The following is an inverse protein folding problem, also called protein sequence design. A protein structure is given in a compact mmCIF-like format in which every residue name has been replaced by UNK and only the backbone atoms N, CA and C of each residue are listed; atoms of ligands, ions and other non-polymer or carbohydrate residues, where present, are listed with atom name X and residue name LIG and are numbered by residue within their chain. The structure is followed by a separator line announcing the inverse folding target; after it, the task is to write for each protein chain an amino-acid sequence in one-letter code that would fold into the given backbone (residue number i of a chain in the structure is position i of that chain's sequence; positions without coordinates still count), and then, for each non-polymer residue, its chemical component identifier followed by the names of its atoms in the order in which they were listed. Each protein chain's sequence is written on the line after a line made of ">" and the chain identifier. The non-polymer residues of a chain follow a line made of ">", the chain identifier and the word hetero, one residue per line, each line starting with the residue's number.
data_IF_643302486743
#
_entry.id   IF_643302486743
#
_cell.length_a   1.000
_cell.length_b   1.000
_cell.length_c   1.000
_cell.angle_alpha   90.00
_cell.angle_beta   90.00
_cell.angle_gamma   90.00
#
_symmetry.space_group_name_H-M   'P 1'
#
loop_
_entity.id
_entity.type
_entity.pdbx_description
1 polymer ?
#
# COMPACT_ATOMS: atom_id res chain seq x y z
N UNK A 1 9.14 0.62 -18.55
CA UNK A 1 10.15 1.23 -17.23
C UNK A 1 9.12 0.72 -16.32
N UNK A 2 10.09 0.07 -15.58
CA UNK A 2 9.54 -0.09 -13.83
C UNK A 2 11.28 0.26 -12.87
N UNK A 3 10.62 1.30 -11.58
CA UNK A 3 11.74 1.19 -10.89
C UNK A 3 11.61 0.85 -9.78
N UNK A 4 11.92 -0.14 -9.18
CA UNK A 4 12.68 -0.60 -7.32
C UNK A 4 13.18 0.10 -6.81
N UNK A 5 13.17 0.47 -5.91
CA UNK A 5 14.72 1.55 -5.01
C UNK A 5 15.67 2.41 -5.43
N UNK A 6 15.22 3.09 -6.62
CA UNK A 6 15.69 3.34 -7.71
C UNK A 6 16.53 2.66 -8.75
N UNK A 7 16.10 1.83 -8.82
CA UNK A 7 17.23 1.31 -9.94
C UNK A 7 15.90 0.81 -11.30
N UNK A 8 16.27 1.03 -11.98
CA UNK A 8 15.62 0.93 -13.15
C UNK A 8 15.52 0.06 -14.63
N UNK A 9 13.99 -0.60 -14.64
CA UNK A 9 14.49 -1.74 -15.77
C UNK A 9 13.22 -1.75 -16.71
N UNK A 10 13.84 -2.06 -18.08
CA UNK A 10 12.89 -1.72 -18.86
C UNK A 10 12.34 -3.28 -19.48
N UNK A 11 11.47 -3.50 -18.90
CA UNK A 11 10.63 -4.77 -18.67
C UNK A 11 9.32 -4.88 -19.20
N UNK A 12 8.60 -5.38 -19.78
CA UNK A 12 7.04 -5.47 -20.28
C UNK A 12 6.34 -5.82 -19.69
N UNK A 13 5.67 -4.94 -18.47
CA UNK A 13 5.01 -5.74 -17.00
C UNK A 13 2.86 -5.72 -17.63
N UNK A 14 2.36 -6.74 -16.68
CA UNK A 14 1.29 -6.25 -16.60
C UNK A 14 1.46 -5.83 -15.40
N UNK A 15 0.33 -4.85 -14.92
CA UNK A 15 -0.33 -4.70 -13.29
C UNK A 15 -1.86 -4.49 -12.96
N UNK A 16 -2.21 -5.02 -12.50
CA UNK A 16 -3.92 -5.43 -11.97
C UNK A 16 -3.66 -4.64 -10.66
N UNK A 17 -4.53 -4.11 -9.89
CA UNK A 17 -4.45 -2.82 -8.77
C UNK A 17 -6.14 -3.45 -8.27
N UNK A 18 -6.40 -3.75 -6.71
CA UNK A 18 -6.94 -4.27 -6.05
C UNK A 18 -7.27 -2.94 -4.94
N UNK A 19 -8.41 -2.33 -4.92
CA UNK A 19 -8.45 -1.17 -3.65
C UNK A 19 -9.59 -1.86 -2.61
N UNK A 20 -8.82 -2.02 -1.02
CA UNK A 20 -9.30 -2.35 -0.06
C UNK A 20 -9.57 -1.34 0.49
N UNK A 21 -10.82 -0.95 1.17
CA UNK A 21 -11.19 -0.19 1.93
C UNK A 21 -11.53 -0.77 3.47
N UNK A 22 -10.10 -0.64 4.22
CA UNK A 22 -10.48 -0.68 5.44
C UNK A 22 -11.27 -0.20 6.57
N UNK A 23 -11.79 -0.64 7.43
CA UNK A 23 -12.95 0.10 8.07
C UNK A 23 -12.34 -0.32 9.58
N UNK A 24 -12.58 0.59 10.39
CA UNK A 24 -12.49 0.88 11.98
C UNK A 24 -12.92 -0.44 12.69
N UNK A 25 -12.43 -0.67 13.91
CA UNK A 25 -13.71 -1.91 14.99
C UNK A 25 -14.38 -1.04 15.36
N UNK A 26 -15.07 -0.13 15.01
CA UNK A 26 -15.70 1.08 15.78
C UNK A 26 -16.99 0.65 14.71
N UNK A 27 -16.67 0.37 13.67
CA UNK A 27 -17.70 -0.07 12.21
C UNK A 27 -18.88 -0.77 12.62
N UNK A 28 -20.40 -1.15 12.40
CA UNK A 28 -21.23 -1.48 12.53
C UNK A 28 -22.68 -1.41 12.40
N UNK A 29 -23.48 -2.30 13.03
CA UNK A 29 -25.15 -2.06 12.56
C UNK A 29 -25.48 -0.53 13.66
N UNK A 30 -26.57 0.15 13.78
CA UNK A 30 -26.41 1.04 14.90
C UNK A 30 -28.19 0.47 14.50
N UNK A 31 -29.04 1.08 16.56
CA UNK A 31 -29.95 0.87 16.32
C UNK A 31 -31.07 0.77 15.35
N UNK A 32 -31.14 2.20 14.43
CA UNK A 32 -31.67 2.23 13.49
C UNK A 32 -31.88 1.05 11.83
N UNK A 33 -31.20 0.21 12.74
CA UNK A 33 -30.47 -0.66 11.73
C UNK A 33 -29.98 -0.20 10.54
N UNK A 34 -29.56 1.04 10.26
CA UNK A 34 -28.38 1.45 8.93
C UNK A 34 -26.71 0.88 9.75
N UNK A 35 -25.85 0.65 8.68
CA UNK A 35 -24.50 0.34 9.46
C UNK A 35 -23.95 1.63 9.08
N UNK A 36 -23.02 1.62 10.01
CA UNK A 36 -22.16 2.93 10.23
C UNK A 36 -20.65 2.18 9.54
N UNK A 37 -20.08 3.02 8.99
CA UNK A 37 -18.74 2.66 8.28
C UNK A 37 -17.82 3.42 8.61
N UNK A 38 -17.08 3.48 9.73
CA UNK A 38 -15.76 4.18 9.94
C UNK A 38 -14.42 3.86 8.90
N UNK A 39 -14.37 4.26 7.78
CA UNK A 39 -13.30 3.48 6.75
C UNK A 39 -12.13 4.18 7.74
N UNK A 40 -11.12 4.13 8.02
CA UNK A 40 -10.01 4.20 8.46
C UNK A 40 -9.17 4.74 7.18
N UNK A 41 -9.02 3.91 5.86
CA UNK A 41 -8.25 4.65 4.73
C UNK A 41 -8.87 3.64 3.61
N UNK A 42 -7.92 3.75 2.51
CA UNK A 42 -8.03 3.03 1.11
C UNK A 42 -6.78 2.38 0.91
N UNK A 43 -6.44 1.19 1.58
CA UNK A 43 -4.86 0.28 0.58
C UNK A 43 -5.11 -0.03 -0.22
N UNK A 44 -4.12 0.28 -1.03
CA UNK A 44 -3.97 -0.12 -2.68
C UNK A 44 -2.85 -1.70 -2.88
N UNK A 45 -3.69 -3.00 -3.28
CA UNK A 45 -3.02 -4.21 -3.61
C UNK A 45 -2.57 -3.97 -5.19
N UNK A 46 -1.85 -4.67 -5.41
CA UNK A 46 -0.90 -4.34 -6.84
C UNK A 46 -0.46 -5.85 -6.97
N UNK A 47 -0.92 -6.29 -8.01
CA UNK A 47 -0.32 -7.82 -8.71
C UNK A 47 0.32 -7.11 -9.77
N UNK A 48 1.34 -7.45 -9.66
CA UNK A 48 2.92 -7.30 -11.15
C UNK A 48 3.23 -8.66 -11.12
N UNK A 49 2.98 -9.03 -12.78
CA UNK A 49 3.95 -9.64 -13.40
C UNK A 49 4.79 -9.03 -14.48
N UNK A 50 6.04 -9.57 -14.64
CA UNK A 50 6.90 -8.94 -15.33
C UNK A 50 7.63 -9.73 -16.55
N UNK A 51 7.30 -9.70 -17.50
CA UNK A 51 7.47 -10.60 -18.52
C UNK A 51 9.38 -9.81 -19.21
N UNK A 52 10.02 -11.12 -18.30
CA UNK A 52 11.46 -11.15 -18.80
C UNK A 52 11.19 -12.76 -19.88
N UNK A 53 11.97 -12.32 -21.30
CA UNK A 53 12.06 -13.06 -22.25
C UNK A 53 13.67 -13.72 -22.35
N UNK A 54 14.44 -14.73 -21.62
CA UNK A 54 15.73 -14.84 -21.86
C UNK A 54 15.86 -15.23 -23.59
N UNK A 55 14.88 -15.50 -24.78
CA UNK A 55 14.97 -15.62 -26.01
C UNK A 55 15.34 -14.57 -26.86
N UNK A 56 15.08 -13.57 -26.50
CA UNK A 56 14.55 -12.46 -27.14
C UNK A 56 15.75 -11.14 -27.00
N UNK A 57 16.33 -11.16 -27.36
CA UNK A 57 17.36 -10.20 -27.55
C UNK A 57 17.10 -8.83 -28.53
N UNK A 58 15.96 -8.18 -28.00
CA UNK A 58 15.33 -7.09 -28.46
C UNK A 58 15.65 -5.76 -28.10
N UNK A 59 16.61 -5.46 -26.95
CA UNK A 59 17.30 -4.55 -26.10
C UNK A 59 15.82 -4.33 -24.91
N UNK A 60 15.30 -5.58 -24.86
CA UNK A 60 14.73 -5.47 -23.38
C UNK A 60 15.12 -6.17 -22.33
N UNK A 61 14.96 -6.05 -21.02
CA UNK A 61 15.43 -6.36 -19.51
C UNK A 61 16.44 -7.93 -20.00
N UNK A 62 17.94 -7.92 -19.37
CA UNK A 62 18.96 -9.36 -19.60
C UNK A 62 18.38 -10.41 -18.44
N UNK A 63 18.75 -11.39 -18.63
CA UNK A 63 19.07 -12.52 -18.03
C UNK A 63 19.64 -12.07 -16.74
N UNK A 64 20.64 -10.67 -16.59
CA UNK A 64 21.26 -10.30 -15.05
C UNK A 64 19.91 -9.50 -14.62
N UNK A 65 19.21 -8.76 -15.30
CA UNK A 65 18.27 -8.24 -14.71
C UNK A 65 17.34 -9.12 -13.94
N UNK A 66 16.98 -10.21 -14.68
CA UNK A 66 15.96 -11.14 -13.76
C UNK A 66 16.66 -11.28 -12.69
N UNK A 67 17.38 -12.10 -12.10
CA UNK A 67 18.41 -12.06 -10.97
C UNK A 67 17.98 -10.86 -9.93
N UNK A 68 18.78 -9.44 -10.53
CA UNK A 68 18.62 -8.82 -10.11
C UNK A 68 17.45 -8.18 -9.53
N UNK A 69 16.38 -8.58 -10.29
CA UNK A 69 14.96 -7.87 -9.81
C UNK A 69 14.22 -8.99 -8.70
N UNK A 70 14.68 -9.99 -8.80
CA UNK A 70 14.15 -11.02 -8.25
C UNK A 70 14.84 -11.21 -6.51
N UNK A 71 16.56 -10.92 -6.58
CA UNK A 71 16.60 -11.06 -5.38
C UNK A 71 16.40 -9.75 -4.75
N UNK A 72 16.00 -8.56 -5.10
CA UNK A 72 15.99 -7.40 -4.82
C UNK A 72 14.11 -7.82 -4.33
N UNK A 73 13.42 -8.07 -4.71
CA UNK A 73 11.82 -7.91 -4.43
C UNK A 73 11.58 -9.17 -3.05
N UNK A 74 12.66 -10.46 -2.97
CA UNK A 74 12.82 -11.53 -2.03
C UNK A 74 13.84 -10.36 -0.92
N UNK A 75 14.30 -9.25 -0.74
CA UNK A 75 14.72 -8.97 0.22
C UNK A 75 14.02 -8.36 1.54
N UNK A 76 14.58 -8.77 2.67
CA UNK A 76 13.53 -8.97 4.03
C UNK A 76 13.35 -7.78 4.59
N UNK A 77 12.83 -6.48 3.29
CA UNK A 77 12.95 -5.50 4.26
C UNK A 77 11.48 -4.89 3.96
N UNK A 78 10.75 -3.83 5.15
CA UNK A 78 9.68 -3.61 5.65
C UNK A 78 8.63 -3.25 4.41
N UNK A 79 9.65 -2.20 3.38
CA UNK A 79 8.50 -1.74 2.00
C UNK A 79 9.92 -1.28 1.14
N UNK A 80 9.72 -1.42 -0.29
CA UNK A 80 10.01 -1.41 -1.13
C UNK A 80 9.46 0.21 -2.03
N UNK A 81 10.16 1.38 -2.70
CA UNK A 81 9.67 2.04 -3.14
C UNK A 81 9.77 1.75 -4.63
N UNK A 82 8.52 2.04 -5.29
CA UNK A 82 7.94 1.42 -6.68
C UNK A 82 8.14 2.82 -7.30
N UNK A 83 8.11 2.84 -8.93
CA UNK A 83 7.71 3.22 -9.48
C UNK A 83 7.09 2.62 -10.91
N UNK A 84 5.72 3.30 -11.49
CA UNK A 84 4.86 2.07 -12.68
C UNK A 84 4.50 2.87 -13.08
N UNK A 85 4.41 2.41 -14.40
CA UNK A 85 3.55 2.86 -15.49
C UNK A 85 2.23 2.77 -15.02
N UNK A 86 1.48 4.17 -15.60
CA UNK A 86 -0.02 4.48 -14.64
C UNK A 86 -0.73 5.49 -15.72
N UNK A 87 -1.25 5.08 -16.58
CA UNK A 87 -2.05 6.02 -17.75
C UNK A 87 -1.40 6.91 -18.42
N UNK A 88 -0.59 6.32 -18.83
CA UNK A 88 0.65 7.33 -19.95
C UNK A 88 1.41 8.49 -19.05
N UNK A 89 1.34 7.99 -17.31
CA UNK A 89 2.02 8.86 -16.58
C UNK A 89 3.08 7.15 -15.67
N UNK A 90 3.74 8.16 -14.67
CA UNK A 90 4.03 7.35 -13.67
C UNK A 90 3.90 7.52 -12.28
N UNK A 91 3.54 5.92 -11.48
CA UNK A 91 2.70 6.02 -9.92
C UNK A 91 3.87 5.82 -9.39
N UNK A 92 4.20 6.27 -8.15
CA UNK A 92 5.10 6.14 -6.97
C UNK A 92 4.24 6.00 -6.14
N UNK A 93 4.62 4.73 -5.36
CA UNK A 93 3.98 4.26 -4.32
C UNK A 93 5.21 3.30 -3.49
N UNK A 94 4.87 3.67 -2.23
CA UNK A 94 5.79 2.94 -1.32
C UNK A 94 4.74 1.89 -0.74
N UNK A 95 4.90 0.59 -0.91
CA UNK A 95 4.46 -1.08 -0.75
C UNK A 95 5.94 -2.27 -0.26
N UNK A 96 4.44 -2.59 0.60
CA UNK A 96 5.68 -4.04 0.82
C UNK A 96 5.18 -4.85 0.04
N UNK A 97 6.24 -6.16 0.17
CA UNK A 97 6.00 -7.28 -1.08
C UNK A 97 5.21 -8.54 0.15
N UNK A 98 4.41 -8.95 -0.51
CA UNK A 98 3.64 -9.88 0.69
C UNK A 98 3.87 -11.06 -0.55
N UNK A 99 4.45 -11.39 -1.72
CA UNK A 99 4.28 -12.93 -2.39
C UNK A 99 5.38 -12.19 -3.44
N UNK A 100 6.17 -13.44 -3.70
CA UNK A 100 6.99 -13.59 -5.34
C UNK A 100 6.86 -14.78 -5.58
N UNK A 101 6.48 -14.89 -6.86
CA UNK A 101 6.69 -15.75 -7.56
C UNK A 101 7.39 -16.37 -8.98
N UNK A 102 7.83 -17.20 -9.52
CA UNK A 102 8.73 -17.35 -10.55
C UNK A 102 8.25 -18.87 -10.84
N UNK A 103 8.79 -19.33 -12.05
CA UNK A 103 8.44 -20.70 -12.75
C UNK A 103 10.14 -21.05 -13.79
N UNK A 104 11.02 -22.31 -13.25
CA UNK A 104 11.55 -22.32 -13.80
C UNK A 104 11.06 -23.37 -15.27
N UNK A 105 11.11 -23.19 -16.40
CA UNK A 105 11.40 -23.48 -17.81
C UNK A 105 12.45 -24.54 -18.37
N UNK A 106 12.01 -25.63 -18.15
CA UNK A 106 12.82 -26.35 -19.00
C UNK A 106 13.13 -27.27 -20.37
N UNK A 107 13.79 -26.80 -21.58
CA UNK A 107 13.31 -27.08 -22.87
C UNK A 107 14.16 -28.59 -22.87
N UNK A 108 13.78 -29.18 -24.49
CA UNK A 108 14.70 -29.85 -24.90
C UNK A 108 15.78 -29.65 -25.26
N UNK A 109 16.86 -30.50 -24.99
CA UNK A 109 18.57 -29.92 -25.23
C UNK A 109 18.98 -29.42 -24.11
N UNK A 110 18.46 -29.66 -22.74
CA UNK A 110 19.70 -29.26 -21.50
C UNK A 110 19.54 -27.94 -21.18
N UNK A 111 18.24 -26.95 -21.57
CA UNK A 111 18.49 -25.23 -22.03
C UNK A 111 17.41 -25.23 -20.73
N UNK A 112 17.40 -24.37 -19.72
CA UNK A 112 16.67 -24.51 -18.50
C UNK A 112 17.36 -22.70 -18.33
N UNK A 113 15.69 -22.02 -17.78
CA UNK A 113 15.90 -20.65 -17.19
C UNK A 113 14.50 -20.27 -16.54
N UNK A 114 14.60 -19.74 -15.20
CA UNK A 114 13.42 -18.76 -15.28
C UNK A 114 12.38 -17.85 -15.56
N UNK A 115 11.76 -17.81 -15.24
CA UNK A 115 10.60 -16.46 -15.92
C UNK A 115 9.57 -16.34 -15.21
N UNK A 116 9.04 -15.41 -15.51
CA UNK A 116 7.58 -14.49 -14.94
C UNK A 116 7.06 -14.63 -13.80
N UNK A 117 8.20 -13.90 -13.25
CA UNK A 117 8.10 -13.28 -12.00
C UNK A 117 6.83 -12.62 -11.74
N UNK A 118 5.80 -12.82 -10.59
CA UNK A 118 4.95 -12.24 -10.33
C UNK A 118 4.99 -11.94 -9.06
N UNK A 119 4.29 -11.14 -8.32
CA UNK A 119 4.25 -10.85 -6.93
C UNK A 119 3.21 -9.48 -6.82
N UNK A 120 2.69 -9.67 -5.59
CA UNK A 120 1.79 -9.18 -4.61
C UNK A 120 2.46 -7.96 -3.69
N UNK A 121 2.26 -6.70 -3.88
CA UNK A 121 2.64 -5.38 -3.26
C UNK A 121 1.47 -4.92 -2.30
N UNK A 122 1.35 -4.33 -1.05
CA UNK A 122 0.37 -3.48 -0.32
C UNK A 122 0.81 -2.54 -0.44
N UNK A 123 0.17 -1.29 -0.74
CA UNK A 123 0.81 -0.03 0.01
C UNK A 123 0.74 0.12 1.58
N UNK A 124 2.36 1.24 2.26
CA UNK A 124 2.16 0.45 3.57
C UNK A 124 1.21 1.83 4.24
N UNK A 125 0.69 3.21 3.69
CA UNK A 125 -0.01 3.66 4.25
C UNK A 125 -1.41 3.83 3.26
N UNK A 126 -2.73 4.40 3.78
CA UNK A 126 -3.96 4.66 2.63
C UNK A 126 -3.39 5.59 1.48
N UNK A 127 -3.79 5.15 0.60
CA UNK A 127 -3.69 5.69 -0.69
C UNK A 127 -4.85 6.90 -0.93
N UNK A 128 -6.02 6.77 -0.13
CA UNK A 128 -6.64 7.90 0.30
C UNK A 128 -7.17 7.67 1.64
N UNK A 129 -7.15 9.10 2.08
CA UNK A 129 -7.43 9.07 3.34
C UNK A 129 -9.01 10.19 3.18
N UNK A 130 -10.10 10.03 4.24
CA UNK A 130 -11.12 11.14 4.55
C UNK A 130 -10.21 12.35 5.33
N UNK A 131 -9.81 13.59 4.60
CA UNK A 131 -9.72 14.55 5.95
C UNK A 131 -10.90 15.23 6.80
N UNK A 132 -10.73 15.84 7.78
CA UNK A 132 -11.58 15.78 8.65
C UNK A 132 -12.55 16.83 7.83
N UNK A 133 -12.22 17.73 7.11
CA UNK A 133 -13.10 18.76 6.37
C UNK A 133 -14.23 17.72 5.41
N UNK A 134 -13.61 16.69 4.97
CA UNK A 134 -14.18 15.59 4.23
C UNK A 134 -15.09 14.67 4.80
N UNK A 135 -14.78 14.14 6.23
CA UNK A 135 -15.56 13.25 6.95
C UNK A 135 -16.62 13.74 7.33
N UNK A 136 -16.26 15.48 8.11
CA UNK A 136 -17.66 16.33 8.40
C UNK A 136 -18.89 16.59 6.85
N UNK A 137 -17.92 16.78 6.20
CA UNK A 137 -19.39 17.14 4.71
C UNK A 137 -19.77 16.05 4.38
N UNK A 138 -19.46 14.40 4.64
CA UNK A 138 -19.94 13.00 4.51
C UNK A 138 -20.95 13.09 5.92
N UNK A 139 -20.97 14.16 6.46
CA UNK A 139 -21.69 13.03 7.34
C UNK A 139 -21.63 12.31 8.41
N UNK A 140 -19.94 12.32 8.20
CA UNK A 140 -20.11 10.97 9.54
C UNK A 140 -19.80 11.93 10.93
N UNK A 141 -20.12 10.67 11.78
CA UNK A 141 -20.36 12.08 13.30
C UNK A 141 -18.88 12.77 13.56
N UNK A 142 -18.69 13.61 13.67
CA UNK A 142 -17.73 14.38 14.34
C UNK A 142 -17.24 13.74 15.56
N UNK A 143 -15.85 13.48 15.46
CA UNK A 143 -15.35 12.57 17.24
C UNK A 143 -15.87 14.17 18.03
N UNK A 144 -16.29 14.01 19.61
CA UNK A 144 -16.17 15.16 20.28
C UNK A 144 -15.32 16.44 20.26
N UNK A 145 -16.23 17.50 19.44
CA UNK A 145 -15.17 18.58 19.02
C UNK A 145 -14.85 18.95 20.92
N UNK A 146 -13.44 18.55 20.85
CA UNK A 146 -12.29 19.39 22.02
C UNK A 146 -11.92 20.53 20.93
N UNK A 147 -12.35 21.29 21.00
CA UNK A 147 -11.90 22.83 20.33
C UNK A 147 -10.75 22.88 21.22
N UNK A 148 -9.80 22.84 22.19
CA UNK A 148 -8.41 22.64 22.42
C UNK A 148 -8.44 21.90 23.61
N UNK A 149 -7.84 20.60 23.64
CA UNK A 149 -7.38 19.50 24.25
C UNK A 149 -6.90 20.11 25.41
N UNK A 150 -6.78 19.44 26.66
CA UNK A 150 -5.80 20.05 26.98
C UNK A 150 -5.21 18.67 28.35
N UNK A 151 -3.86 18.92 28.95
CA UNK A 151 -3.52 17.60 29.59
C UNK A 151 -4.53 17.58 31.38
N UNK A 152 -4.87 16.61 31.28
CA UNK A 152 -6.22 16.13 32.83
C UNK A 152 -7.43 15.85 31.49
N UNK A 153 -7.81 16.67 31.10
CA UNK A 153 -9.18 16.23 29.93
C UNK A 153 -9.46 14.86 29.97
N UNK A 154 -10.99 14.88 30.37
CA UNK A 154 -11.50 13.17 30.31
C UNK A 154 -12.53 13.06 29.16
N UNK A 155 -12.20 12.20 28.46
CA UNK A 155 -13.68 11.61 27.44
C UNK A 155 -13.64 11.13 28.35
N UNK A 156 -15.20 10.42 27.86
CA UNK A 156 -16.09 9.13 28.29
C UNK A 156 -16.46 8.56 26.54
N UNK A 157 -15.90 7.33 25.98
CA UNK A 157 -16.47 6.83 25.24
C UNK A 157 -16.80 5.61 25.00
N UNK A 158 -17.87 4.54 24.83
CA UNK A 158 -18.06 3.26 25.33
C UNK A 158 -18.53 3.02 27.04
N UNK A 159 -18.51 3.89 27.72
CA UNK A 159 -18.82 3.83 29.10
C UNK A 159 -17.33 4.00 29.67
N UNK A 160 -16.12 3.44 29.05
CA UNK A 160 -14.95 3.94 29.80
C UNK A 160 -14.42 5.34 29.62
N UNK A 161 -13.83 5.84 30.53
CA UNK A 161 -13.18 7.31 30.94
C UNK A 161 -11.89 7.14 30.51
N UNK A 162 -11.19 7.93 29.96
CA UNK A 162 -9.68 7.95 29.10
C UNK A 162 -9.07 9.33 29.57
N UNK A 163 -7.92 9.42 30.37
CA UNK A 163 -7.17 10.76 30.80
C UNK A 163 -6.39 11.41 29.42
N UNK A 164 -5.90 12.23 29.03
CA UNK A 164 -5.18 12.32 28.04
C UNK A 164 -4.10 13.34 28.78
N UNK A 165 -2.70 12.43 28.95
CA UNK A 165 -1.72 12.48 29.98
C UNK A 165 -0.37 13.49 29.28
N UNK A 166 -0.84 13.26 27.88
CA UNK A 166 0.15 14.16 27.15
C UNK A 166 -0.15 15.36 26.00
N UNK A 167 -0.23 15.94 25.58
CA UNK A 167 -1.03 16.97 24.49
C UNK A 167 -0.01 17.85 23.67
N UNK A 168 0.44 17.49 22.50
CA UNK A 168 1.25 18.43 21.67
C UNK A 168 0.23 18.91 20.36
N UNK A 169 0.06 20.50 20.65
CA UNK A 169 -0.36 21.20 19.49
C UNK A 169 -0.17 20.92 18.09
N UNK A 170 -0.87 21.39 17.10
CA UNK A 170 0.22 21.97 15.90
C UNK A 170 0.90 22.69 15.42
N UNK A 171 1.60 23.39 16.67
CA UNK A 171 2.60 24.63 16.40
C UNK A 171 3.64 23.63 17.22
N UNK A 172 3.47 22.36 18.03
CA UNK A 172 4.68 21.69 18.81
C UNK A 172 4.74 22.05 19.79
N UNK A 173 4.22 22.78 20.84
CA UNK A 173 3.49 23.13 22.42
C UNK A 173 3.05 21.88 22.87
N UNK A 174 3.97 21.22 23.69
CA UNK A 174 3.41 20.22 24.22
C UNK A 174 3.02 20.70 25.93
N UNK A 175 1.85 20.18 26.08
CA UNK A 175 1.09 20.45 27.53
C UNK A 175 1.08 19.11 29.05
#
# INVERSE_FOLDING_TARGET
>A
MITIDGTTWDVPCTIERTSEMTASEISGLLLDKTYFNDVIGTYMRYSVTLAFTPMRNRGLASESDYYEVYELLTDPVNAHAFTMPYNGNDLNITARVESVSDALVRLPGNVEYWQGITFEAISIAPTKTYTLDEAIDAGMPALPDVSTPSTGDTYTYNGETWEITDYEDADGTRY
#
